data_IF_259097981671
#
_entry.id   IF_259097981671
#
_cell.length_a   1.000
_cell.length_b   1.000
_cell.length_c   1.000
_cell.angle_alpha   90.00
_cell.angle_beta   90.00
_cell.angle_gamma   90.00
#
_symmetry.space_group_name_H-M   'P 1'
#
loop_
_entity.id
_entity.type
_entity.pdbx_description
1 polymer ?
#
# COMPACT_ATOMS: atom_id res chain seq x y z
N UNK A 1 18.32 -38.28 47.12
CA UNK A 1 18.14 -37.81 45.92
C UNK A 1 16.20 -37.79 45.22
N UNK A 2 15.81 -38.86 45.84
CA UNK A 2 14.18 -38.89 45.83
C UNK A 2 13.59 -37.45 46.18
N UNK A 3 14.08 -37.53 47.48
CA UNK A 3 13.35 -36.39 48.36
C UNK A 3 13.20 -34.84 47.74
N UNK A 4 14.32 -34.85 47.08
CA UNK A 4 14.80 -33.11 46.62
C UNK A 4 14.01 -33.00 45.19
N UNK A 5 13.80 -33.87 44.06
CA UNK A 5 12.49 -34.10 43.10
C UNK A 5 10.76 -33.95 43.79
N UNK A 6 10.78 -34.64 44.90
CA UNK A 6 9.12 -34.36 45.36
C UNK A 6 9.20 -33.31 46.10
N UNK A 7 10.02 -31.89 46.27
CA UNK A 7 9.61 -30.55 46.80
C UNK A 7 10.04 -29.51 45.71
N UNK A 8 10.52 -30.00 44.78
CA UNK A 8 10.41 -29.42 43.10
C UNK A 8 9.46 -29.46 42.53
N UNK A 9 8.15 -30.53 42.42
CA UNK A 9 6.94 -30.89 42.03
C UNK A 9 6.22 -30.29 42.89
N UNK A 10 5.88 -30.19 44.17
CA UNK A 10 5.09 -29.60 44.74
C UNK A 10 5.30 -27.86 44.82
N UNK A 11 6.50 -27.00 44.52
CA UNK A 11 6.40 -25.92 43.97
C UNK A 11 6.15 -25.42 43.11
N UNK A 12 6.03 -26.60 41.52
CA UNK A 12 5.73 -26.12 40.33
C UNK A 12 4.04 -25.94 40.33
N UNK A 13 3.67 -27.07 41.03
CA UNK A 13 1.79 -27.19 41.36
C UNK A 13 1.30 -25.71 41.93
N UNK A 14 1.93 -25.29 42.65
CA UNK A 14 1.33 -23.58 43.59
C UNK A 14 1.30 -22.75 42.74
N UNK A 15 2.16 -22.72 41.70
CA UNK A 15 1.70 -21.07 40.87
C UNK A 15 1.06 -21.54 39.88
N UNK A 16 0.33 -22.35 39.21
CA UNK A 16 -0.41 -21.96 38.45
C UNK A 16 -1.89 -21.76 38.89
N UNK A 17 -2.12 -21.27 40.51
CA UNK A 17 -3.23 -20.44 41.02
C UNK A 17 -3.11 -19.08 40.92
N UNK A 18 -2.10 -18.48 39.91
CA UNK A 18 -2.10 -17.31 40.01
C UNK A 18 -4.04 -17.01 39.22
N UNK A 19 -5.22 -16.78 39.88
CA UNK A 19 -6.20 -15.98 39.79
C UNK A 19 -5.92 -14.38 38.65
N UNK A 20 -6.13 -14.85 37.51
CA UNK A 20 -5.96 -13.84 36.42
C UNK A 20 -6.95 -12.80 37.37
N UNK A 21 -7.01 -12.06 37.99
CA UNK A 21 -8.00 -10.85 37.86
C UNK A 21 -7.95 -10.56 36.49
N UNK A 22 -8.58 -10.41 35.87
CA UNK A 22 -9.31 -9.61 34.71
C UNK A 22 -9.53 -8.39 35.50
N UNK A 23 -8.39 -7.76 35.43
CA UNK A 23 -9.16 -6.44 35.37
C UNK A 23 -9.98 -5.09 34.10
N UNK A 24 -11.08 -6.22 34.07
CA UNK A 24 -11.99 -5.27 33.77
C UNK A 24 -11.75 -3.83 33.70
N UNK A 25 -10.50 -3.18 32.67
CA UNK A 25 -10.81 -1.57 32.52
C UNK A 25 -11.84 -1.13 32.11
N UNK A 26 -13.07 -1.12 32.61
CA UNK A 26 -13.96 0.01 32.24
C UNK A 26 -13.18 0.93 30.72
N UNK A 27 -13.51 0.48 29.90
CA UNK A 27 -13.29 1.51 29.04
C UNK A 27 -14.24 2.44 28.81
N UNK A 28 -13.85 3.44 29.61
CA UNK A 28 -14.64 4.74 29.54
C UNK A 28 -14.27 4.95 27.80
N UNK A 29 -15.75 4.99 27.35
CA UNK A 29 -16.31 5.10 26.28
C UNK A 29 -16.58 6.44 26.00
N UNK A 30 -15.21 7.24 26.79
CA UNK A 30 -15.49 9.04 26.26
C UNK A 30 -14.81 9.15 25.00
N UNK A 31 -15.29 8.74 24.23
CA UNK A 31 -15.04 9.22 22.81
C UNK A 31 -13.87 10.41 22.89
N UNK A 32 -12.71 10.51 22.49
CA UNK A 32 -11.57 11.80 22.95
C UNK A 32 -12.37 12.59 21.78
N UNK A 33 -12.52 13.54 22.00
CA UNK A 33 -13.38 14.33 21.11
C UNK A 33 -12.05 15.13 20.55
N UNK A 34 -12.02 15.26 19.45
CA UNK A 34 -10.81 15.74 18.74
C UNK A 34 -11.39 17.37 17.79
N UNK A 35 -10.21 18.30 17.89
CA UNK A 35 -10.94 19.35 17.20
C UNK A 35 -11.12 19.42 15.40
N UNK A 36 -12.05 19.78 15.21
CA UNK A 36 -12.02 19.66 13.88
C UNK A 36 -11.16 20.72 13.05
N UNK A 37 -10.02 20.39 12.30
CA UNK A 37 -8.95 21.26 11.76
C UNK A 37 -9.91 21.77 10.31
N UNK A 38 -10.24 20.92 9.89
CA UNK A 38 -11.38 21.73 8.48
C UNK A 38 -11.43 20.42 7.79
N UNK A 39 -11.97 21.05 6.45
CA UNK A 39 -12.34 19.88 5.81
C UNK A 39 -11.86 19.66 4.25
N UNK A 40 -11.93 17.80 3.57
CA UNK A 40 -11.02 18.05 2.64
C UNK A 40 -11.78 18.48 1.15
N UNK A 41 -11.79 19.09 0.55
CA UNK A 41 -12.29 19.25 -0.68
C UNK A 41 -11.82 18.55 -2.31
N UNK A 42 -12.22 17.77 -2.79
CA UNK A 42 -11.69 16.75 -4.29
C UNK A 42 -11.93 17.76 -5.25
N UNK A 43 -10.81 18.09 -5.89
CA UNK A 43 -10.39 19.01 -7.28
C UNK A 43 -9.58 17.71 -8.00
N UNK A 44 -9.98 18.36 -9.01
CA UNK A 44 -9.68 17.80 -10.38
C UNK A 44 -7.61 18.15 -10.98
N UNK A 45 -7.48 16.79 -10.90
CA UNK A 45 -5.68 17.38 -11.28
C UNK A 45 -4.93 18.26 -11.89
N UNK A 46 -5.79 18.87 -13.22
CA UNK A 46 -6.05 19.59 -14.27
C UNK A 46 -6.70 21.21 -13.90
N UNK A 47 -6.78 21.21 -12.74
CA UNK A 47 -7.03 22.61 -12.24
C UNK A 47 -5.61 23.03 -11.03
N UNK A 48 -4.69 22.14 -11.06
CA UNK A 48 -3.68 22.40 -9.80
C UNK A 48 -2.50 22.23 -11.12
N UNK A 49 -1.99 23.09 -11.79
CA UNK A 49 -1.12 23.88 -12.23
C UNK A 49 0.29 22.61 -12.02
N UNK A 50 0.91 22.59 -10.65
CA UNK A 50 2.00 21.80 -10.13
C UNK A 50 2.00 20.78 -9.52
N UNK A 51 0.73 20.11 -9.82
CA UNK A 51 0.51 18.59 -9.56
C UNK A 51 1.50 17.46 -9.95
N UNK A 52 1.52 16.73 -9.81
CA UNK A 52 2.85 15.62 -10.65
C UNK A 52 1.63 13.83 -10.99
N UNK A 53 0.44 14.56 -11.25
CA UNK A 53 -0.56 12.90 -11.21
C UNK A 53 -0.34 12.53 -12.27
N UNK A 54 -0.14 11.18 -12.09
CA UNK A 54 0.13 10.42 -13.05
C UNK A 54 0.25 8.67 -13.03
N UNK A 55 0.13 8.08 -13.56
CA UNK A 55 -0.07 6.36 -13.80
C UNK A 55 1.16 5.70 -14.55
N UNK A 56 1.24 4.19 -14.12
CA UNK A 56 1.63 3.51 -14.94
C UNK A 56 0.91 3.14 -15.60
N UNK A 57 0.54 2.81 -16.86
CA UNK A 57 -0.27 2.38 -17.79
C UNK A 57 0.27 0.74 -18.56
N UNK A 58 -0.54 -0.06 -18.45
CA UNK A 58 -0.14 -1.81 -18.77
C UNK A 58 -0.78 -1.59 -20.34
N UNK A 59 -1.11 -0.57 -20.73
CA UNK A 59 -1.70 -0.83 -22.08
C UNK A 59 -1.74 0.38 -23.26
N UNK A 60 -1.85 0.42 -24.02
CA UNK A 60 -1.93 1.32 -24.81
C UNK A 60 -3.53 1.58 -25.48
N UNK A 61 -4.43 1.19 -24.71
CA UNK A 61 -6.25 0.77 -24.93
C UNK A 61 -6.75 2.06 -24.93
N UNK A 62 -7.39 3.01 -25.94
CA UNK A 62 -7.71 4.43 -26.51
C UNK A 62 -8.90 5.16 -25.24
N UNK A 63 -9.80 3.62 -25.11
CA UNK A 63 -10.95 3.79 -24.18
C UNK A 63 -9.56 3.92 -22.71
N UNK A 64 -9.51 3.29 -22.33
CA UNK A 64 -8.48 3.12 -20.82
C UNK A 64 -7.59 4.80 -21.03
N UNK A 65 -6.75 5.26 -22.02
CA UNK A 65 -6.24 6.31 -21.76
C UNK A 65 -7.08 7.38 -21.66
N UNK A 66 -8.28 8.05 -22.29
CA UNK A 66 -9.36 8.72 -22.05
C UNK A 66 -9.63 8.72 -21.41
N UNK A 67 -10.19 7.69 -20.42
CA UNK A 67 -11.08 7.73 -18.90
C UNK A 67 -9.51 8.22 -18.03
N UNK A 68 -8.19 8.09 -18.37
CA UNK A 68 -7.18 8.42 -17.49
C UNK A 68 -7.19 9.80 -17.63
N UNK A 69 -7.01 10.24 -18.69
CA UNK A 69 -7.34 11.48 -18.75
C UNK A 69 -8.00 12.04 -18.18
N UNK A 70 -9.56 12.20 -18.45
CA UNK A 70 -10.85 12.20 -17.70
C UNK A 70 -10.79 12.35 -16.11
N UNK A 71 -10.18 11.89 -15.16
CA UNK A 71 -9.67 11.91 -13.82
C UNK A 71 -8.53 13.00 -13.64
N UNK A 72 -7.63 13.54 -14.58
CA UNK A 72 -7.01 14.11 -14.87
C UNK A 72 -5.37 13.92 -14.12
N UNK A 73 -5.20 12.81 -15.17
CA UNK A 73 -3.68 11.93 -15.00
C UNK A 73 -3.35 12.87 -16.15
N UNK A 74 -2.08 13.52 -15.41
CA UNK A 74 -0.92 14.27 -17.03
C UNK A 74 0.20 13.51 -17.66
N UNK A 75 0.70 12.57 -16.75
CA UNK A 75 1.38 11.91 -17.58
C UNK A 75 1.21 10.06 -17.31
N UNK A 76 1.95 9.11 -18.23
CA UNK A 76 2.29 7.95 -17.64
C UNK A 76 3.56 7.42 -17.95
N UNK A 77 4.11 6.30 -17.36
CA UNK A 77 5.12 5.70 -17.55
C UNK A 77 5.08 4.50 -18.37
N UNK A 78 5.68 4.29 -19.85
CA UNK A 78 5.29 3.09 -20.42
C UNK A 78 6.27 2.26 -20.62
N UNK A 79 6.08 0.68 -20.75
CA UNK A 79 7.18 -0.13 -20.12
C UNK A 79 7.72 -0.09 -21.64
N UNK A 80 9.08 -0.72 -21.13
CA UNK A 80 9.82 -0.73 -22.33
C UNK A 80 10.54 -2.06 -21.87
N UNK A 81 10.78 -2.85 -22.44
CA UNK A 81 11.48 -4.40 -22.46
C UNK A 81 12.76 -4.53 -24.07
N UNK A 82 13.91 -4.37 -22.89
CA UNK A 82 15.08 -4.62 -23.24
C UNK A 82 15.03 -5.51 -24.40
N UNK A 83 14.96 -6.75 -24.17
CA UNK A 83 14.96 -8.00 -25.20
C UNK A 83 13.63 -7.67 -26.33
N UNK A 84 12.50 -7.10 -25.92
CA UNK A 84 12.05 -6.68 -27.32
C UNK A 84 12.30 -5.47 -28.11
N UNK A 85 13.43 -4.85 -27.58
CA UNK A 85 13.71 -4.03 -28.24
C UNK A 85 15.13 -4.02 -29.04
N UNK A 86 15.97 -4.56 -28.46
CA UNK A 86 17.28 -5.56 -28.68
C UNK A 86 17.11 -6.91 -29.35
N UNK A 87 16.39 -7.53 -29.83
CA UNK A 87 16.47 -8.83 -30.35
C UNK A 87 17.92 -8.97 -30.73
N UNK A 88 18.97 -8.16 -31.70
CA UNK A 88 19.55 -8.60 -31.82
C UNK A 88 20.52 -7.65 -31.69
N UNK A 89 22.26 -7.62 -30.76
CA UNK A 89 22.91 -6.76 -30.18
C UNK A 89 23.28 -5.81 -31.23
N UNK A 90 23.14 -5.09 -31.29
CA UNK A 90 23.13 -3.72 -31.93
C UNK A 90 22.45 -2.82 -32.44
N UNK A 91 21.08 -4.41 -33.02
CA UNK A 91 20.00 -3.58 -33.43
C UNK A 91 18.88 -3.15 -32.81
N UNK A 92 18.38 -1.93 -32.81
CA UNK A 92 17.51 -1.49 -32.21
C UNK A 92 15.58 -1.57 -32.78
N UNK A 93 14.78 -1.79 -32.18
CA UNK A 93 13.59 -2.15 -32.48
C UNK A 93 12.63 -1.52 -31.52
N UNK A 94 12.48 0.41 -31.89
CA UNK A 94 11.47 0.98 -31.05
C UNK A 94 9.59 1.33 -31.46
N UNK A 95 9.61 0.49 -32.18
CA UNK A 95 8.33 0.53 -32.77
C UNK A 95 7.35 0.39 -32.08
N UNK A 96 7.34 -0.42 -31.25
CA UNK A 96 6.62 -0.28 -30.46
C UNK A 96 6.35 0.43 -29.09
N UNK A 97 6.87 1.14 -28.88
CA UNK A 97 7.28 2.61 -27.89
C UNK A 97 6.70 3.49 -28.86
N UNK A 98 7.17 4.01 -29.89
CA UNK A 98 6.87 4.81 -30.83
C UNK A 98 5.07 5.36 -30.74
N UNK A 99 4.46 3.47 -30.78
CA UNK A 99 3.35 3.83 -30.90
C UNK A 99 2.50 4.89 -29.88
N UNK A 100 2.97 4.51 -28.78
CA UNK A 100 2.26 5.55 -27.35
C UNK A 100 2.49 7.46 -27.95
N UNK A 101 3.61 7.32 -28.83
CA UNK A 101 3.31 8.98 -28.74
C UNK A 101 1.89 9.17 -29.77
N UNK A 102 1.65 8.19 -30.80
CA UNK A 102 0.81 8.43 -31.65
C UNK A 102 -0.37 8.21 -31.59
N UNK A 103 -0.79 7.49 -29.88
CA UNK A 103 -1.90 7.52 -29.19
C UNK A 103 -2.77 8.35 -28.80
#
# INVERSE_FOLDING_TARGET
MKSIVSILIIFLLVSCNSTVQEKTQSINNDLITLPLLGKVIPRNSLEIEGNPWGIQAGSLDEEVLEKAGAIGVKWTRLGASWPKIEKTKGVYDWSATDKAFNA
#
